data_IF_120044531409
#
_entry.id   IF_120044531409
#
_cell.length_a   1.000
_cell.length_b   1.000
_cell.length_c   1.000
_cell.angle_alpha   90.00
_cell.angle_beta   90.00
_cell.angle_gamma   90.00
#
_symmetry.space_group_name_H-M   'P 1'
#
loop_
_entity.id
_entity.type
_entity.pdbx_description
1 polymer ?
2 non-polymer ?
3 non-polymer ?
4 non-polymer ?
5 water ?
#
# COMPACT_ATOMS: atom_id res chain seq x y z
N UNK A 1 10.59 -13.55 -12.09
CA UNK A 1 9.76 -12.70 -11.18
C UNK A 1 10.52 -12.40 -9.88
N UNK A 2 10.23 -11.24 -9.30
CA UNK A 2 10.82 -10.81 -8.05
C UNK A 2 10.23 -11.56 -6.86
N UNK A 3 10.58 -11.14 -5.64
CA UNK A 3 10.09 -11.88 -4.48
C UNK A 3 8.57 -11.94 -4.38
N UNK A 4 8.06 -13.09 -3.98
CA UNK A 4 6.64 -13.26 -3.65
C UNK A 4 6.53 -13.89 -2.29
N UNK A 5 5.38 -13.69 -1.65
CA UNK A 5 5.07 -14.40 -0.42
C UNK A 5 4.91 -15.88 -0.82
N UNK A 6 5.60 -16.77 -0.11
CA UNK A 6 5.48 -18.22 -0.37
C UNK A 6 4.32 -18.83 0.43
N UNK A 7 3.21 -18.13 0.47
CA UNK A 7 1.99 -18.47 1.22
C UNK A 7 0.88 -17.55 0.73
N UNK A 8 -0.37 -17.97 0.83
CA UNK A 8 -1.51 -17.15 0.40
C UNK A 8 -2.24 -16.47 1.53
N UNK A 9 -1.89 -16.80 2.77
CA UNK A 9 -2.47 -16.18 3.96
C UNK A 9 -1.43 -15.20 4.52
N UNK A 10 -1.77 -13.92 4.47
CA UNK A 10 -0.80 -12.87 4.73
C UNK A 10 -1.38 -11.93 5.78
N UNK A 11 -0.61 -11.63 6.82
CA UNK A 11 -1.07 -10.75 7.88
C UNK A 11 -0.54 -9.33 7.73
N UNK A 12 -1.30 -8.37 8.24
CA UNK A 12 -0.86 -6.98 8.32
C UNK A 12 -1.21 -6.36 9.65
N UNK A 13 -0.47 -5.35 10.04
CA UNK A 13 -0.73 -4.59 11.26
C UNK A 13 -0.46 -3.11 10.98
N UNK A 14 -1.29 -2.22 11.49
CA UNK A 14 -1.09 -0.78 11.42
C UNK A 14 -0.29 -0.35 12.64
N UNK A 15 0.99 0.00 12.41
CA UNK A 15 1.89 0.39 13.51
C UNK A 15 1.46 1.64 14.23
N UNK A 16 1.02 2.62 13.44
CA UNK A 16 0.66 3.91 13.97
C UNK A 16 -0.28 4.61 13.00
N UNK A 17 -0.88 5.70 13.46
CA UNK A 17 -1.96 6.35 12.73
C UNK A 17 -1.66 7.80 12.50
N UNK A 18 -1.80 8.21 11.25
CA UNK A 18 -1.66 9.60 10.93
C UNK A 18 -2.68 10.46 11.68
N UNK A 19 -2.25 11.63 12.23
CA UNK A 19 -3.22 12.58 12.83
C UNK A 19 -4.05 13.32 11.79
N UNK A 20 -3.72 13.17 10.50
CA UNK A 20 -4.43 13.87 9.45
C UNK A 20 -5.88 13.41 9.31
N UNK A 21 -6.16 12.15 9.70
CA UNK A 21 -7.43 11.49 9.51
C UNK A 21 -7.92 10.88 10.82
N UNK A 22 -9.21 10.66 10.90
CA UNK A 22 -9.77 9.89 12.00
C UNK A 22 -9.26 8.42 11.94
N UNK A 23 -9.02 7.81 13.10
CA UNK A 23 -8.52 6.42 13.15
C UNK A 23 -9.39 5.43 12.34
N UNK A 24 -10.71 5.52 12.48
CA UNK A 24 -11.65 4.65 11.78
C UNK A 24 -11.46 4.75 10.26
N UNK A 25 -11.18 5.94 9.80
CA UNK A 25 -11.01 6.20 8.37
C UNK A 25 -9.69 5.61 7.84
N UNK A 26 -8.64 5.63 8.66
CA UNK A 26 -7.38 4.94 8.30
C UNK A 26 -7.62 3.43 8.22
N UNK A 27 -8.28 2.86 9.23
CA UNK A 27 -8.54 1.42 9.25
C UNK A 27 -9.32 1.04 7.97
N UNK A 28 -10.30 1.86 7.65
CA UNK A 28 -11.17 1.58 6.52
C UNK A 28 -10.39 1.64 5.19
N UNK A 29 -9.62 2.69 5.01
CA UNK A 29 -8.80 2.85 3.79
C UNK A 29 -7.86 1.66 3.58
N UNK A 30 -7.17 1.26 4.63
CA UNK A 30 -6.24 0.15 4.54
C UNK A 30 -6.97 -1.18 4.27
N UNK A 31 -8.08 -1.44 4.98
CA UNK A 31 -8.83 -2.67 4.76
C UNK A 31 -9.27 -2.77 3.29
N UNK A 32 -9.81 -1.66 2.81
CA UNK A 32 -10.32 -1.57 1.45
C UNK A 32 -9.20 -1.78 0.42
N UNK A 33 -8.03 -1.24 0.72
CA UNK A 33 -6.87 -1.42 -0.19
C UNK A 33 -6.42 -2.88 -0.29
N UNK A 34 -6.40 -3.60 0.83
CA UNK A 34 -6.09 -5.02 0.79
C UNK A 34 -7.16 -5.81 0.03
N UNK A 35 -8.41 -5.42 0.25
CA UNK A 35 -9.56 -6.06 -0.41
C UNK A 35 -9.45 -5.93 -1.95
N UNK A 36 -8.96 -4.80 -2.45
CA UNK A 36 -8.78 -4.64 -3.90
C UNK A 36 -7.95 -5.81 -4.45
N UNK A 37 -6.83 -6.11 -3.80
CA UNK A 37 -5.94 -7.16 -4.25
C UNK A 37 -6.46 -8.57 -3.95
N UNK A 38 -7.08 -8.73 -2.78
CA UNK A 38 -7.72 -10.02 -2.42
C UNK A 38 -8.77 -10.40 -3.48
N UNK A 39 -9.46 -9.41 -4.01
CA UNK A 39 -10.57 -9.64 -4.97
C UNK A 39 -10.15 -10.13 -6.35
N UNK A 40 -8.84 -10.12 -6.65
CA UNK A 40 -8.31 -10.60 -7.95
C UNK A 40 -7.20 -11.65 -7.85
N UNK A 41 -7.03 -12.24 -6.66
CA UNK A 41 -6.01 -13.24 -6.39
C UNK A 41 -6.55 -14.30 -5.42
N UNK A 42 -5.77 -15.39 -5.21
CA UNK A 42 -6.13 -16.31 -4.13
C UNK A 42 -5.69 -15.83 -2.74
N UNK A 43 -5.24 -14.57 -2.60
CA UNK A 43 -4.63 -14.10 -1.34
C UNK A 43 -5.67 -13.75 -0.32
N UNK A 44 -5.38 -14.11 0.92
CA UNK A 44 -6.23 -13.84 2.04
C UNK A 44 -5.42 -12.98 3.04
N UNK A 45 -5.98 -11.83 3.41
CA UNK A 45 -5.36 -10.91 4.37
C UNK A 45 -6.07 -10.89 5.72
N UNK A 46 -5.27 -10.98 6.79
CA UNK A 46 -5.78 -10.96 8.16
C UNK A 46 -5.12 -9.81 8.89
N UNK A 47 -5.92 -8.89 9.41
CA UNK A 47 -5.43 -7.81 10.25
C UNK A 47 -5.14 -8.32 11.64
N UNK A 48 -3.95 -8.00 12.16
CA UNK A 48 -3.64 -8.26 13.55
C UNK A 48 -3.48 -6.95 14.27
N UNK A 49 -3.93 -6.91 15.51
CA UNK A 49 -3.89 -5.68 16.28
C UNK A 49 -2.64 -5.58 17.13
N UNK A 50 -2.07 -6.74 17.45
CA UNK A 50 -0.89 -6.87 18.31
C UNK A 50 -0.09 -8.05 17.79
N UNK A 51 1.21 -7.93 17.72
CA UNK A 51 2.09 -9.06 17.44
C UNK A 51 2.74 -8.97 16.08
N UNK A 52 3.22 -10.11 15.65
CA UNK A 52 4.03 -10.25 14.45
C UNK A 52 3.14 -10.25 13.22
N UNK A 53 3.39 -9.35 12.29
CA UNK A 53 2.66 -9.36 11.04
C UNK A 53 3.62 -9.37 9.88
N UNK A 54 3.15 -9.87 8.73
CA UNK A 54 3.96 -9.83 7.50
C UNK A 54 4.13 -8.39 7.00
N UNK A 55 3.03 -7.66 6.83
CA UNK A 55 3.05 -6.30 6.31
C UNK A 55 2.78 -5.33 7.43
N UNK A 56 3.77 -4.53 7.79
CA UNK A 56 3.61 -3.47 8.76
C UNK A 56 3.32 -2.17 8.01
N UNK A 57 2.26 -1.48 8.37
CA UNK A 57 1.89 -0.18 7.85
C UNK A 57 2.36 0.92 8.80
N UNK A 58 3.14 1.85 8.27
CA UNK A 58 3.82 2.83 9.11
C UNK A 58 3.61 4.20 8.51
N UNK A 59 3.34 5.21 9.37
CA UNK A 59 3.39 6.63 8.99
C UNK A 59 4.62 7.22 9.67
N UNK A 60 5.53 7.85 8.92
CA UNK A 60 6.77 8.39 9.50
C UNK A 60 7.27 9.49 8.63
N UNK A 61 8.22 10.27 9.15
CA UNK A 61 8.74 11.39 8.39
C UNK A 61 10.25 11.36 8.31
N UNK A 62 10.77 12.08 7.32
CA UNK A 62 12.19 12.18 7.16
C UNK A 62 12.92 10.85 7.19
N UNK A 63 14.05 10.83 7.89
CA UNK A 63 14.81 9.61 8.10
C UNK A 63 14.09 8.81 9.20
N UNK A 64 13.74 7.56 8.89
CA UNK A 64 12.86 6.79 9.75
C UNK A 64 13.28 5.34 9.84
N UNK A 65 14.59 5.09 9.76
CA UNK A 65 15.13 3.81 10.14
C UNK A 65 15.47 2.82 9.06
N UNK A 66 15.14 3.13 7.82
CA UNK A 66 15.41 2.20 6.76
C UNK A 66 16.34 2.99 5.91
N UNK A 67 16.77 2.51 4.80
CA UNK A 67 17.86 3.35 4.28
C UNK A 67 17.33 4.32 3.23
N UNK A 68 16.05 4.74 3.41
CA UNK A 68 15.23 5.43 2.42
C UNK A 68 14.44 6.59 3.02
N UNK A 69 15.16 7.63 3.42
CA UNK A 69 14.54 8.75 4.09
C UNK A 69 13.53 9.43 3.20
N UNK A 70 12.42 9.84 3.81
CA UNK A 70 11.44 10.72 3.16
C UNK A 70 11.95 12.15 3.08
N UNK A 71 11.21 12.98 2.35
CA UNK A 71 11.76 14.21 1.75
C UNK A 71 10.87 15.42 2.01
N UNK A 72 10.05 15.37 3.06
CA UNK A 72 9.19 16.49 3.37
C UNK A 72 7.95 16.50 2.50
N UNK A 73 7.19 17.59 2.58
CA UNK A 73 5.92 17.66 1.87
C UNK A 73 6.14 17.58 0.35
N UNK A 74 5.31 16.78 -0.32
CA UNK A 74 5.45 16.56 -1.76
C UNK A 74 6.53 15.53 -2.07
N UNK A 75 6.97 15.50 -3.33
CA UNK A 75 7.94 14.54 -3.76
C UNK A 75 7.46 13.13 -3.51
N UNK A 76 8.29 12.35 -2.85
CA UNK A 76 7.94 10.97 -2.55
C UNK A 76 6.86 10.94 -1.48
N UNK A 77 5.77 10.22 -1.75
CA UNK A 77 4.63 10.14 -0.85
C UNK A 77 4.68 8.93 0.08
N UNK A 78 5.28 7.85 -0.39
CA UNK A 78 5.20 6.57 0.26
C UNK A 78 6.18 5.66 -0.45
N UNK A 79 6.58 4.58 0.22
CA UNK A 79 7.34 3.51 -0.39
C UNK A 79 7.09 2.22 0.35
N UNK A 80 7.39 1.11 -0.27
CA UNK A 80 7.17 -0.21 0.32
C UNK A 80 8.19 -1.22 -0.14
N UNK A 81 8.43 -2.19 0.71
CA UNK A 81 9.40 -3.24 0.46
C UNK A 81 8.69 -4.45 -0.08
N UNK A 82 9.34 -5.14 -1.01
CA UNK A 82 8.79 -6.38 -1.54
C UNK A 82 8.80 -7.48 -0.50
N UNK A 83 8.13 -8.59 -0.81
CA UNK A 83 8.01 -9.68 0.15
C UNK A 83 9.37 -10.17 0.69
N UNK A 84 9.39 -10.48 1.97
CA UNK A 84 10.59 -10.93 2.70
C UNK A 84 10.35 -10.79 4.17
N UNK A 85 11.30 -11.27 4.96
CA UNK A 85 11.19 -11.15 6.43
C UNK A 85 11.50 -9.73 6.91
N UNK A 86 11.14 -9.47 8.16
CA UNK A 86 11.45 -8.18 8.78
C UNK A 86 10.81 -7.03 8.03
N UNK A 87 11.63 -6.10 7.58
CA UNK A 87 11.10 -4.94 6.86
C UNK A 87 10.45 -5.32 5.52
N UNK A 88 10.77 -6.51 5.01
CA UNK A 88 10.11 -7.01 3.82
C UNK A 88 8.59 -6.92 3.94
N UNK A 89 7.95 -6.53 2.86
CA UNK A 89 6.51 -6.32 2.89
C UNK A 89 6.05 -4.99 3.43
N UNK A 90 6.86 -4.30 4.24
CA UNK A 90 6.32 -3.16 4.96
C UNK A 90 6.05 -1.96 4.05
N UNK A 91 5.00 -1.21 4.39
CA UNK A 91 4.53 -0.07 3.61
C UNK A 91 4.61 1.19 4.46
N UNK A 92 5.36 2.19 4.01
CA UNK A 92 5.59 3.39 4.78
C UNK A 92 5.04 4.59 4.04
N UNK A 93 4.34 5.46 4.79
CA UNK A 93 3.64 6.62 4.25
C UNK A 93 4.26 7.86 4.88
N UNK A 94 4.62 8.85 4.05
CA UNK A 94 5.29 10.05 4.50
C UNK A 94 4.28 10.94 5.25
N UNK A 95 4.54 11.12 6.57
CA UNK A 95 3.63 11.93 7.38
C UNK A 95 3.66 13.40 7.00
N UNK A 96 4.70 13.83 6.29
CA UNK A 96 4.71 15.19 5.79
C UNK A 96 3.69 15.47 4.67
N UNK A 97 3.08 14.42 4.10
CA UNK A 97 1.88 14.58 3.28
C UNK A 97 0.64 14.75 4.15
N UNK A 98 -0.41 15.30 3.54
CA UNK A 98 -1.70 15.41 4.20
C UNK A 98 -2.63 14.33 3.65
N UNK A 99 -2.82 13.30 4.47
CA UNK A 99 -3.55 12.11 4.09
C UNK A 99 -5.03 12.35 4.23
N UNK A 100 -5.80 11.93 3.25
CA UNK A 100 -7.23 12.19 3.20
C UNK A 100 -8.10 11.00 2.76
N UNK A 101 -9.40 11.16 3.00
CA UNK A 101 -10.45 10.26 2.58
C UNK A 101 -10.96 10.53 1.15
N UNK A 102 -10.52 11.64 0.57
CA UNK A 102 -11.11 12.30 -0.58
C UNK A 102 -10.05 12.84 -1.55
N UNK A 103 -10.45 13.73 -2.46
CA UNK A 103 -9.59 14.29 -3.53
C UNK A 103 -8.61 15.38 -3.15
N UNK A 104 -8.82 16.01 -2.00
CA UNK A 104 -7.86 16.92 -1.43
C UNK A 104 -6.69 16.14 -0.83
N UNK A 105 -5.58 16.85 -0.64
CA UNK A 105 -4.34 16.27 -0.14
C UNK A 105 -3.99 15.03 -0.93
N UNK A 106 -3.53 14.01 -0.23
CA UNK A 106 -3.20 12.72 -0.85
C UNK A 106 -4.12 11.63 -0.31
N UNK A 107 -4.88 10.99 -1.19
CA UNK A 107 -5.83 9.96 -0.80
C UNK A 107 -5.09 8.74 -0.29
N UNK A 108 -5.32 8.39 0.96
CA UNK A 108 -4.64 7.27 1.56
C UNK A 108 -5.01 5.97 0.87
N UNK A 109 -6.29 5.72 0.63
CA UNK A 109 -6.72 4.47 0.01
C UNK A 109 -5.98 4.24 -1.31
N UNK A 110 -5.98 5.21 -2.20
CA UNK A 110 -5.37 5.00 -3.54
C UNK A 110 -3.87 4.78 -3.44
N UNK A 111 -3.25 5.53 -2.52
CA UNK A 111 -1.82 5.39 -2.29
C UNK A 111 -1.53 4.02 -1.70
N UNK A 112 -2.34 3.57 -0.76
CA UNK A 112 -2.19 2.27 -0.15
C UNK A 112 -2.38 1.12 -1.13
N UNK A 113 -3.32 1.27 -2.07
CA UNK A 113 -3.49 0.22 -3.07
C UNK A 113 -2.15 0.06 -3.80
N UNK A 114 -1.57 1.17 -4.24
CA UNK A 114 -0.26 1.13 -4.93
C UNK A 114 0.84 0.53 -4.05
N UNK A 115 0.96 0.99 -2.80
CA UNK A 115 2.00 0.48 -1.91
C UNK A 115 1.82 -0.99 -1.61
N UNK A 116 0.59 -1.43 -1.37
CA UNK A 116 0.38 -2.86 -1.12
C UNK A 116 0.73 -3.67 -2.34
N UNK A 117 0.47 -3.13 -3.53
CA UNK A 117 0.95 -3.79 -4.73
C UNK A 117 2.46 -4.07 -4.65
N UNK A 118 3.24 -3.06 -4.21
CA UNK A 118 4.67 -3.29 -3.98
C UNK A 118 4.90 -4.33 -2.86
N UNK A 119 4.16 -4.24 -1.76
CA UNK A 119 4.32 -5.21 -0.67
C UNK A 119 4.05 -6.64 -1.08
N UNK A 120 3.25 -6.81 -2.16
CA UNK A 120 2.98 -8.13 -2.72
C UNK A 120 3.94 -8.56 -3.81
N UNK A 121 4.80 -7.65 -4.28
CA UNK A 121 5.83 -8.00 -5.25
C UNK A 121 5.72 -7.31 -6.59
N UNK A 122 4.74 -6.42 -6.74
CA UNK A 122 4.61 -5.70 -8.03
C UNK A 122 5.60 -4.55 -8.10
N UNK A 123 6.08 -4.30 -9.31
CA UNK A 123 6.78 -3.06 -9.64
C UNK A 123 5.87 -2.09 -10.34
N UNK A 124 6.47 -1.05 -10.88
CA UNK A 124 5.73 -0.03 -11.56
C UNK A 124 5.27 -0.47 -12.95
N UNK A 125 4.16 0.11 -13.36
CA UNK A 125 3.56 -0.12 -14.65
C UNK A 125 3.81 1.06 -15.58
N UNK A 126 3.91 0.74 -16.88
CA UNK A 126 3.91 1.74 -17.93
C UNK A 126 2.50 2.08 -18.46
N UNK A 127 1.46 1.40 -17.96
CA UNK A 127 0.07 1.71 -18.33
C UNK A 127 -0.41 2.87 -17.46
N UNK A 128 -0.74 4.04 -18.03
CA UNK A 128 -1.19 5.15 -17.20
C UNK A 128 -2.52 4.94 -16.47
N UNK A 129 -3.29 3.93 -16.89
CA UNK A 129 -4.53 3.55 -16.21
C UNK A 129 -4.29 2.64 -14.99
N UNK A 130 -3.07 2.11 -14.86
CA UNK A 130 -2.76 1.17 -13.79
C UNK A 130 -2.55 1.90 -12.47
N UNK A 131 -3.05 1.34 -11.37
CA UNK A 131 -2.75 1.88 -10.06
C UNK A 131 -1.23 1.86 -9.78
N UNK A 132 -0.53 0.93 -10.42
CA UNK A 132 0.93 0.84 -10.27
C UNK A 132 1.75 1.83 -11.14
N UNK A 133 1.07 2.67 -11.90
CA UNK A 133 1.77 3.71 -12.61
C UNK A 133 2.26 4.70 -11.56
N UNK A 134 3.53 5.12 -11.62
CA UNK A 134 4.14 5.85 -10.49
C UNK A 134 3.89 7.38 -10.48
N UNK A 135 2.65 7.80 -10.63
CA UNK A 135 2.25 9.19 -10.43
C UNK A 135 0.96 9.13 -9.63
N UNK A 136 0.88 9.92 -8.57
CA UNK A 136 -0.35 9.98 -7.83
C UNK A 136 -1.36 10.85 -8.60
N UNK A 137 -2.55 10.30 -8.83
CA UNK A 137 -3.68 11.02 -9.45
C UNK A 137 -4.95 10.59 -8.73
N UNK A 138 -5.71 11.58 -8.23
CA UNK A 138 -6.96 11.25 -7.61
C UNK A 138 -7.91 10.75 -8.67
N UNK A 139 -8.60 9.67 -8.37
CA UNK A 139 -9.74 9.20 -9.16
C UNK A 139 -10.84 8.87 -8.20
N UNK A 140 -12.10 8.98 -8.66
CA UNK A 140 -13.25 8.75 -7.79
C UNK A 140 -13.09 7.39 -7.12
N UNK A 141 -13.09 7.41 -5.79
CA UNK A 141 -12.86 6.18 -5.01
C UNK A 141 -13.99 5.18 -5.11
N UNK A 142 -15.22 5.65 -5.27
CA UNK A 142 -16.35 4.72 -5.32
C UNK A 142 -16.42 3.91 -6.60
N UNK A 143 -15.76 4.43 -7.63
CA UNK A 143 -15.70 3.83 -8.94
C UNK A 143 -14.29 3.32 -9.31
N UNK A 144 -13.36 3.40 -8.36
CA UNK A 144 -12.00 2.94 -8.61
C UNK A 144 -11.98 1.47 -9.04
N UNK A 145 -11.14 1.14 -10.04
CA UNK A 145 -10.80 -0.24 -10.31
C UNK A 145 -9.39 -0.41 -10.79
N UNK A 146 -8.85 -1.57 -10.46
CA UNK A 146 -7.54 -1.98 -11.00
C UNK A 146 -7.67 -2.03 -12.51
N UNK A 147 -6.61 -1.65 -13.21
CA UNK A 147 -6.57 -1.84 -14.63
C UNK A 147 -6.26 -3.29 -14.99
N UNK A 148 -6.52 -3.61 -16.25
CA UNK A 148 -6.17 -4.93 -16.76
C UNK A 148 -4.68 -5.24 -16.57
N UNK A 149 -3.82 -4.22 -16.64
CA UNK A 149 -2.38 -4.44 -16.42
C UNK A 149 -2.06 -4.79 -14.97
N UNK A 150 -2.71 -4.14 -14.04
CA UNK A 150 -2.54 -4.44 -12.62
C UNK A 150 -2.95 -5.88 -12.33
N UNK A 151 -4.05 -6.30 -12.94
CA UNK A 151 -4.56 -7.66 -12.71
C UNK A 151 -3.63 -8.69 -13.36
N UNK A 152 -3.15 -8.44 -14.57
CA UNK A 152 -2.14 -9.31 -15.20
C UNK A 152 -0.94 -9.43 -14.27
N UNK A 153 -0.48 -8.28 -13.78
CA UNK A 153 0.71 -8.26 -12.94
C UNK A 153 0.56 -9.12 -11.70
N UNK A 154 -0.52 -8.89 -10.96
CA UNK A 154 -0.65 -9.62 -9.71
C UNK A 154 -0.98 -11.11 -9.91
N UNK A 155 -1.76 -11.41 -10.96
CA UNK A 155 -2.06 -12.82 -11.24
C UNK A 155 -0.86 -13.59 -11.77
N UNK A 156 0.14 -12.89 -12.32
CA UNK A 156 1.38 -13.55 -12.72
C UNK A 156 2.21 -13.97 -11.51
N UNK A 157 2.02 -13.30 -10.39
CA UNK A 157 2.75 -13.61 -9.16
C UNK A 157 2.03 -14.63 -8.30
N UNK A 158 0.70 -14.62 -8.29
CA UNK A 158 -0.13 -15.47 -7.41
C UNK A 158 -1.30 -16.14 -8.14
N UNK A 159 -1.45 -17.46 -7.96
CA UNK A 159 -2.59 -18.19 -8.49
C UNK A 159 -2.20 -19.13 -9.61
#
# INVERSE_FOLDING_TARGET
MGPVWRKHYITYRINNYTPDMNREDVDYAIRKAFQVWSNVTPLKFSKINTGMADILVVFARGAHGDDHAFDGKGGILAHAFGPGSGIGGDAHFDEDEFWTTHSGGTNLFLTAVHEIGHSLGLGHSSDPKAVMFPTYKYVDINTFRLSADDIRGIQSLYG
#
